data_IF_300695914670
#
_entry.id   IF_300695914670
#
_cell.length_a   1.000
_cell.length_b   1.000
_cell.length_c   1.000
_cell.angle_alpha   90.00
_cell.angle_beta   90.00
_cell.angle_gamma   90.00
#
_symmetry.space_group_name_H-M   'P 1'
#
loop_
_entity.id
_entity.type
_entity.pdbx_description
1 polymer ?
#
# COMPACT_ATOMS: atom_id res chain seq x y z
N UNK A 1 -2.88 47.96 2.66
CA UNK A 1 -4.49 47.01 3.50
C UNK A 1 -5.07 46.32 1.81
N UNK A 2 -4.70 44.78 1.56
CA UNK A 2 -4.15 43.71 2.76
C UNK A 2 -3.71 43.12 1.62
N UNK A 3 -2.15 42.56 1.31
CA UNK A 3 -1.48 42.11 0.41
C UNK A 3 -1.60 40.59 0.36
N UNK A 4 -2.56 39.86 0.08
CA UNK A 4 -2.85 38.37 -0.42
C UNK A 4 -1.85 37.67 -0.38
N UNK A 5 -1.16 37.20 1.01
CA UNK A 5 0.13 36.27 1.11
C UNK A 5 -0.68 34.55 1.89
N UNK A 6 -0.79 34.62 0.93
CA UNK A 6 -0.98 32.94 0.64
C UNK A 6 0.06 32.33 1.78
N UNK A 7 -0.61 31.71 2.84
CA UNK A 7 0.30 30.95 3.63
C UNK A 7 0.23 29.27 2.99
N UNK A 8 1.43 28.94 2.35
CA UNK A 8 1.36 27.39 1.66
C UNK A 8 1.26 26.42 2.51
N UNK A 9 0.04 25.98 2.60
CA UNK A 9 -0.42 24.70 3.57
C UNK A 9 0.69 23.38 2.91
N UNK A 10 2.09 24.08 2.56
CA UNK A 10 2.83 23.17 2.53
C UNK A 10 3.46 21.76 3.16
N UNK A 11 2.38 20.77 3.19
CA UNK A 11 2.56 19.34 3.33
C UNK A 11 4.06 19.44 4.68
N UNK A 12 2.91 18.91 5.90
CA UNK A 12 2.99 17.71 6.85
C UNK A 12 3.16 16.45 6.22
N UNK A 13 3.90 16.01 5.51
CA UNK A 13 4.04 14.49 4.78
C UNK A 13 4.51 13.55 6.72
N UNK A 14 3.94 13.54 7.19
CA UNK A 14 4.87 12.54 8.61
C UNK A 14 4.80 11.56 7.67
N UNK A 15 6.37 11.05 7.37
CA UNK A 15 6.59 9.69 6.77
C UNK A 15 6.35 9.06 7.95
N UNK A 16 5.75 8.20 7.11
CA UNK A 16 4.57 6.93 7.83
C UNK A 16 6.28 5.86 8.52
N UNK A 17 6.68 5.81 9.59
CA UNK A 17 7.13 5.09 11.12
C UNK A 17 6.84 3.31 10.02
N UNK A 18 7.46 2.34 9.78
CA UNK A 18 7.00 1.02 9.44
C UNK A 18 6.70 0.57 10.55
N UNK A 19 5.29 -0.15 10.87
CA UNK A 19 4.76 -0.71 11.78
C UNK A 19 5.22 -2.03 12.39
N UNK A 20 5.75 -2.14 13.34
CA UNK A 20 6.14 -2.83 14.31
C UNK A 20 5.23 -3.89 14.92
N UNK A 21 3.89 -3.56 14.56
CA UNK A 21 3.07 -3.69 15.44
C UNK A 21 2.38 -5.42 14.41
N UNK A 22 2.55 -5.12 13.13
CA UNK A 22 1.82 -5.78 12.04
C UNK A 22 2.70 -6.65 11.30
N UNK A 23 2.75 -7.87 10.87
CA UNK A 23 3.41 -8.37 10.14
C UNK A 23 2.65 -8.09 8.53
N UNK A 24 3.58 -7.09 7.34
CA UNK A 24 2.91 -6.89 6.60
C UNK A 24 2.62 -7.30 5.35
N UNK A 25 1.86 -7.25 4.87
CA UNK A 25 2.09 -8.41 2.82
C UNK A 25 2.80 -7.97 2.59
N UNK A 26 3.42 -9.28 2.18
CA UNK A 26 4.67 -9.45 1.21
C UNK A 26 4.16 -9.59 -0.71
N UNK A 27 4.55 -8.86 -1.53
CA UNK A 27 4.88 -9.61 -2.62
C UNK A 27 5.72 -10.58 -3.73
N UNK A 28 5.12 -11.27 -4.28
CA UNK A 28 6.12 -12.14 -5.05
C UNK A 28 5.77 -11.54 -6.36
N UNK A 29 6.94 -10.79 -6.83
CA UNK A 29 6.71 -9.88 -8.20
C UNK A 29 6.53 -10.49 -9.17
N UNK A 30 6.68 -11.79 -9.18
CA UNK A 30 7.57 -12.97 -10.23
C UNK A 30 5.89 -13.15 -10.37
N UNK A 31 5.45 -13.66 -9.54
CA UNK A 31 3.82 -14.62 -9.33
C UNK A 31 3.19 -13.46 -9.98
N UNK A 32 2.93 -11.93 -9.23
CA UNK A 32 2.07 -10.67 -9.33
C UNK A 32 1.85 -10.33 -10.84
N UNK A 33 0.50 -10.40 -11.86
CA UNK A 33 0.36 -10.19 -12.66
C UNK A 33 -0.25 -8.94 -13.01
N UNK A 34 -0.11 -8.12 -12.07
CA UNK A 34 -0.78 -6.84 -12.12
C UNK A 34 -2.06 -6.55 -12.53
N UNK A 35 -3.14 -7.52 -12.06
CA UNK A 35 -4.84 -7.08 -12.34
C UNK A 35 -5.59 -6.30 -11.38
N UNK A 36 -4.66 -5.65 -10.15
CA UNK A 36 -5.03 -5.20 -9.46
C UNK A 36 -6.30 -5.44 -8.09
N UNK A 37 -6.85 -6.33 -8.30
CA UNK A 37 -7.68 -6.98 -7.35
C UNK A 37 -7.63 -6.53 -6.05
N UNK A 38 -6.51 -6.75 -6.07
CA UNK A 38 -6.13 -6.70 -4.19
C UNK A 38 -6.14 -5.51 -3.96
N UNK A 39 -5.76 -4.29 -4.29
CA UNK A 39 -6.10 -2.75 -4.14
C UNK A 39 -7.44 -2.34 -4.07
N UNK A 40 -8.47 -3.27 -4.73
CA UNK A 40 -9.93 -2.75 -4.58
C UNK A 40 -10.52 -3.74 -3.39
N UNK A 41 -9.69 -4.35 -2.82
CA UNK A 41 -10.20 -5.76 -1.69
C UNK A 41 -9.79 -4.77 -0.39
N UNK A 42 -7.91 -4.18 -0.51
CA UNK A 42 -7.60 -3.50 0.58
C UNK A 42 -8.57 -2.37 1.40
N UNK A 43 -8.92 -3.02 2.88
CA UNK A 43 -10.04 -2.05 3.45
C UNK A 43 -9.73 -0.75 3.36
N UNK A 44 -8.11 -0.22 4.00
CA UNK A 44 -7.03 0.88 3.61
C UNK A 44 -6.59 1.50 2.61
N UNK A 45 -7.37 2.79 2.05
CA UNK A 45 -7.08 3.34 0.54
C UNK A 45 -5.46 3.59 0.51
N UNK A 46 -4.91 3.21 -0.35
CA UNK A 46 -3.83 3.91 -1.35
C UNK A 46 -3.06 2.27 0.19
N UNK A 47 -2.82 1.40 0.41
CA UNK A 47 -2.10 0.74 1.14
C UNK A 47 -1.48 -0.29 0.09
N UNK A 48 -2.16 -0.65 -0.56
CA UNK A 48 -1.49 -1.34 -2.07
C UNK A 48 -1.43 -0.26 -3.42
N UNK A 49 -0.56 -0.05 -4.17
CA UNK A 49 -0.32 1.22 -5.11
C UNK A 49 -0.29 -0.27 -6.29
N UNK A 50 -0.40 0.82 -7.65
CA UNK A 50 0.03 0.20 -8.65
C UNK A 50 1.26 0.23 -9.41
N UNK A 51 2.34 0.26 -9.33
CA UNK A 51 3.45 0.47 -10.01
C UNK A 51 3.15 0.83 -11.52
N UNK A 52 3.09 1.63 -12.65
CA UNK A 52 3.19 1.38 -13.88
C UNK A 52 4.81 1.41 -14.30
N UNK A 53 5.76 1.55 -13.85
CA UNK A 53 6.69 1.37 -14.29
C UNK A 53 7.38 -0.52 -14.76
N UNK A 54 7.30 -0.90 -13.21
CA UNK A 54 6.73 -2.56 -13.53
C UNK A 54 6.10 -3.50 -13.92
N UNK A 55 4.78 -3.06 -13.77
CA UNK A 55 3.18 -3.45 -13.94
C UNK A 55 2.71 -4.37 -12.66
N UNK A 56 3.52 -4.23 -11.79
CA UNK A 56 3.46 -5.08 -10.58
C UNK A 56 2.80 -4.01 -9.42
N UNK A 57 2.11 -4.63 -8.30
CA UNK A 57 1.55 -4.15 -6.48
C UNK A 57 2.58 -3.80 -6.18
N UNK A 58 2.74 -2.80 -5.30
CA UNK A 58 3.87 -2.56 -3.93
C UNK A 58 2.72 -2.74 -2.87
N UNK A 59 3.52 -2.73 -1.49
CA UNK A 59 2.44 -2.62 -0.34
C UNK A 59 3.20 -1.53 0.60
N UNK A 60 2.30 -0.86 0.86
CA UNK A 60 2.99 0.32 2.11
C UNK A 60 2.81 -0.27 3.23
N UNK A 61 4.22 -1.28 3.73
CA UNK A 61 4.57 -1.68 5.24
C UNK A 61 4.35 -0.88 6.25
N UNK A 62 3.85 0.32 6.12
CA UNK A 62 3.91 1.38 7.25
C UNK A 62 2.91 1.27 7.68
N UNK A 63 1.69 1.17 6.33
CA UNK A 63 0.54 1.20 6.98
C UNK A 63 -0.37 0.04 6.54
N UNK A 64 -0.13 -0.89 6.05
CA UNK A 64 -0.72 -2.37 6.08
C UNK A 64 -0.62 -3.11 7.57
N UNK A 65 -2.04 -3.02 7.67
CA UNK A 65 -2.11 -4.56 9.06
C UNK A 65 -2.15 -5.95 8.90
N UNK A 66 -1.23 -6.60 7.70
CA UNK A 66 -1.44 -7.66 7.51
C UNK A 66 -2.99 -8.68 8.12
N UNK A 67 -4.13 -7.85 7.77
CA UNK A 67 -4.98 -8.66 7.80
C UNK A 67 -5.47 -9.88 6.38
N UNK A 68 -4.57 -9.96 5.77
CA UNK A 68 -4.68 -11.07 4.67
C UNK A 68 -5.64 -11.02 3.36
N UNK A 69 -6.49 -9.89 3.41
CA UNK A 69 -7.78 -10.07 2.54
C UNK A 69 -7.32 -9.72 1.14
N UNK A 70 -5.67 -9.13 0.64
CA UNK A 70 -5.24 -9.34 -0.41
C UNK A 70 -4.97 -10.68 -0.79
N UNK A 71 -3.93 -11.05 0.11
CA UNK A 71 -3.77 -12.85 -0.40
C UNK A 71 -4.93 -13.91 -0.50
N UNK A 72 -5.65 -13.50 -0.19
CA UNK A 72 -7.34 -14.31 -0.43
C UNK A 72 -8.01 -13.95 -1.96
N UNK A 73 -8.07 -12.92 -2.23
CA UNK A 73 -8.39 -12.47 -3.57
C UNK A 73 -7.26 -12.33 -4.39
N UNK A 74 -6.04 -12.77 -4.18
CA UNK A 74 -5.30 -12.95 -5.32
C UNK A 74 -5.37 -14.36 -6.11
N UNK A 75 -5.29 -14.25 -7.40
CA UNK A 75 -5.52 -15.00 -8.38
C UNK A 75 -4.48 -16.04 -8.75
N UNK A 76 -3.21 -15.31 -8.65
CA UNK A 76 -1.97 -16.06 -8.26
C UNK A 76 -1.05 -16.54 -7.29
N UNK A 77 -1.60 -16.08 -5.96
CA UNK A 77 -1.05 -16.40 -4.98
C UNK A 77 0.11 -15.83 -5.15
N UNK A 78 0.26 -14.29 -5.12
CA UNK A 78 1.49 -13.34 -5.21
C UNK A 78 1.50 -12.61 -4.24
N UNK A 79 0.45 -12.69 -3.33
CA UNK A 79 0.81 -11.87 -1.92
C UNK A 79 0.72 -13.04 -0.71
N UNK A 80 1.28 -12.65 0.16
CA UNK A 80 0.93 -13.54 1.35
C UNK A 80 1.31 -12.39 2.84
N UNK A 81 0.86 -13.04 3.67
CA UNK A 81 0.96 -12.50 5.37
C UNK A 81 1.53 -13.61 5.68
N UNK A 82 2.74 -13.45 6.74
CA UNK A 82 3.47 -14.22 7.56
C UNK A 82 2.82 -14.67 8.70
N UNK A 83 2.50 -15.62 9.11
CA UNK A 83 2.02 -15.84 10.50
C UNK A 83 3.02 -16.01 11.71
N UNK A 84 3.70 -15.50 12.58
CA UNK A 84 4.90 -16.33 13.52
C UNK A 84 4.46 -17.45 13.77
#
# INVERSE_FOLDING_TARGET
>A
MLLLRGTTLTARRKAGGKSTVYVAAKVTKEKCSGCKLCIFTCPDPNVIKFVKANKKVEVDETRCKGCGLCAAVCPKGALAVSSL
#
